data_IF_591681908245
#
_entry.id   IF_591681908245
#
_cell.length_a   1.000
_cell.length_b   1.000
_cell.length_c   1.000
_cell.angle_alpha   90.00
_cell.angle_beta   90.00
_cell.angle_gamma   90.00
#
_symmetry.space_group_name_H-M   'P 1'
#
loop_
_entity.id
_entity.type
_entity.pdbx_description
1 polymer ?
#
# COMPACT_ATOMS: atom_id res chain seq x y z
N UNK A 1 30.52 -87.72 20.84
CA UNK A 1 30.62 -87.11 20.51
C UNK A 1 30.67 -85.79 20.50
N UNK A 2 32.22 -85.72 21.42
CA UNK A 2 33.38 -84.97 20.49
C UNK A 2 33.36 -83.34 20.77
N UNK A 3 34.16 -82.27 20.62
CA UNK A 3 35.58 -82.35 21.66
C UNK A 3 35.28 -80.77 21.69
N UNK A 4 36.12 -80.17 22.74
CA UNK A 4 36.59 -78.76 23.24
C UNK A 4 37.58 -78.89 22.01
N UNK A 5 38.61 -77.51 22.19
CA UNK A 5 38.41 -76.25 22.70
C UNK A 5 38.46 -74.95 21.77
N UNK A 6 39.27 -73.90 22.34
CA UNK A 6 39.70 -72.44 21.89
C UNK A 6 41.13 -73.02 21.37
N UNK A 7 41.86 -71.79 21.09
CA UNK A 7 42.21 -70.59 20.72
C UNK A 7 42.65 -69.44 19.86
N UNK A 8 43.30 -68.31 20.32
CA UNK A 8 44.04 -67.36 19.44
C UNK A 8 44.03 -66.79 18.12
N UNK A 9 43.94 -65.42 17.89
CA UNK A 9 44.94 -64.45 18.82
C UNK A 9 44.43 -63.14 17.22
N UNK A 10 44.75 -61.94 17.75
CA UNK A 10 45.72 -60.75 16.99
C UNK A 10 45.06 -59.97 15.97
N UNK A 11 44.76 -58.41 16.38
CA UNK A 11 45.72 -57.42 15.57
C UNK A 11 44.85 -56.59 14.85
N UNK A 12 44.82 -55.25 15.97
CA UNK A 12 45.13 -54.13 15.65
C UNK A 12 45.27 -53.28 13.86
N UNK A 13 44.40 -52.54 13.82
CA UNK A 13 44.66 -51.17 13.16
C UNK A 13 43.73 -50.04 13.10
N UNK A 14 43.81 -49.13 14.02
CA UNK A 14 43.34 -48.00 13.41
C UNK A 14 43.03 -47.18 11.46
N UNK A 15 41.60 -46.99 11.39
CA UNK A 15 41.71 -45.75 10.23
C UNK A 15 40.47 -45.12 10.66
N UNK A 16 41.17 -43.44 11.02
CA UNK A 16 40.60 -42.35 10.45
C UNK A 16 39.54 -42.30 9.46
N UNK A 17 38.10 -41.87 9.57
CA UNK A 17 37.46 -41.27 8.58
C UNK A 17 37.34 -39.96 9.18
N UNK A 18 36.82 -38.89 8.01
CA UNK A 18 36.56 -37.42 8.19
C UNK A 18 35.53 -37.13 9.26
N UNK A 19 35.37 -35.97 9.27
CA UNK A 19 34.12 -35.25 9.65
C UNK A 19 33.58 -35.32 8.60
N UNK A 20 31.76 -35.37 7.89
CA UNK A 20 31.00 -35.37 7.54
C UNK A 20 30.71 -33.81 8.04
N UNK A 21 30.97 -32.47 7.16
CA UNK A 21 30.28 -31.84 7.00
C UNK A 21 28.72 -31.66 6.73
N UNK A 22 28.11 -31.85 7.90
CA UNK A 22 26.41 -31.42 8.21
C UNK A 22 26.32 -29.62 8.14
N UNK A 23 26.64 -28.97 6.68
CA UNK A 23 26.20 -27.93 6.75
C UNK A 23 24.57 -27.42 7.30
N UNK A 24 24.67 -27.19 8.32
CA UNK A 24 23.62 -26.68 9.23
C UNK A 24 23.84 -25.37 8.74
N UNK A 25 22.65 -24.89 7.32
CA UNK A 25 22.68 -23.68 7.10
C UNK A 25 21.52 -22.77 7.86
N UNK A 26 22.17 -21.90 9.10
CA UNK A 26 21.74 -21.33 9.68
C UNK A 26 21.65 -20.29 9.18
N UNK A 27 20.44 -20.08 8.17
CA UNK A 27 19.86 -18.43 7.81
C UNK A 27 19.08 -17.91 9.26
N UNK A 28 20.37 -16.82 9.07
CA UNK A 28 19.58 -15.68 10.08
C UNK A 28 18.73 -15.72 10.34
N UNK A 29 17.59 -15.26 11.31
CA UNK A 29 16.06 -14.70 11.22
C UNK A 29 15.87 -13.41 10.31
N UNK A 30 17.10 -12.67 10.79
CA UNK A 30 16.78 -11.40 10.22
C UNK A 30 17.00 -11.00 8.50
N UNK A 31 17.27 -12.08 7.64
CA UNK A 31 17.51 -11.96 6.37
C UNK A 31 16.45 -12.52 5.69
N UNK A 32 15.33 -13.36 6.75
CA UNK A 32 13.85 -13.36 6.11
C UNK A 32 12.85 -12.36 6.06
N UNK A 33 13.28 -11.68 7.44
CA UNK A 33 12.35 -10.44 7.68
C UNK A 33 12.18 -9.85 6.41
N UNK A 34 13.83 -8.75 6.20
CA UNK A 34 14.23 -7.91 5.44
C UNK A 34 13.87 -8.36 3.73
N UNK A 35 13.72 -9.29 3.35
CA UNK A 35 12.81 -9.77 2.33
C UNK A 35 11.63 -9.66 1.96
N UNK A 36 10.98 -9.91 2.87
CA UNK A 36 9.62 -9.83 3.27
C UNK A 36 9.25 -8.20 3.33
N UNK A 37 9.80 -7.66 4.20
CA UNK A 37 9.65 -5.94 4.11
C UNK A 37 10.08 -5.14 2.88
N UNK A 38 10.68 -5.62 2.00
CA UNK A 38 11.13 -5.15 0.26
C UNK A 38 10.18 -5.90 -0.39
N UNK A 39 9.33 -6.94 -0.22
CA UNK A 39 8.47 -7.78 -1.06
C UNK A 39 7.53 -6.68 -0.76
N UNK A 40 6.48 -6.60 0.65
CA UNK A 40 5.70 -5.44 0.70
C UNK A 40 6.03 -4.43 0.28
N UNK A 41 7.26 -3.66 0.49
CA UNK A 41 7.22 -2.29 -0.21
C UNK A 41 7.33 -2.14 -1.99
N UNK A 42 7.36 -3.18 -2.18
CA UNK A 42 6.78 -4.00 -4.30
C UNK A 42 5.71 -3.48 -4.31
N UNK A 43 4.72 -3.81 -3.16
CA UNK A 43 3.41 -4.25 -3.73
C UNK A 43 2.91 -2.75 -3.02
N UNK A 44 3.06 -2.39 -2.20
CA UNK A 44 2.90 -0.57 -2.43
C UNK A 44 3.27 0.26 -3.33
N UNK A 45 4.23 0.13 -3.76
CA UNK A 45 5.04 0.65 -5.36
C UNK A 45 3.58 0.46 -6.47
N UNK A 46 3.60 -1.09 -5.96
CA UNK A 46 2.36 -1.41 -7.53
C UNK A 46 0.91 -1.20 -7.13
N UNK A 47 1.02 -0.83 -6.08
CA UNK A 47 -0.51 -0.47 -5.70
C UNK A 47 -1.00 1.43 -6.20
N UNK A 48 -0.31 1.97 -5.83
CA UNK A 48 0.38 3.68 -6.05
C UNK A 48 0.67 3.20 -7.88
N UNK A 49 1.07 2.57 -8.69
CA UNK A 49 1.09 2.44 -9.98
C UNK A 49 -0.09 2.37 -10.67
N UNK A 50 -0.77 1.70 -9.83
CA UNK A 50 -2.57 1.36 -10.35
C UNK A 50 -3.60 2.44 -10.13
N UNK A 51 -3.51 3.10 -8.97
CA UNK A 51 -4.25 3.88 -8.20
C UNK A 51 -3.39 5.49 -9.34
N UNK A 52 -2.38 5.64 -9.83
CA UNK A 52 -2.39 6.73 -11.08
C UNK A 52 -2.54 6.57 -12.22
N UNK A 53 -2.62 4.62 -12.54
CA UNK A 53 -3.32 4.17 -13.55
C UNK A 53 -4.80 4.61 -13.75
N UNK A 54 -5.35 4.32 -12.82
CA UNK A 54 -6.71 4.45 -12.25
C UNK A 54 -7.12 6.23 -12.55
N UNK A 55 -6.44 7.33 -12.21
CA UNK A 55 -6.76 8.24 -12.51
C UNK A 55 -6.52 8.75 -13.83
N UNK A 56 -5.73 7.97 -14.53
CA UNK A 56 -5.51 8.35 -16.18
C UNK A 56 -6.67 8.33 -16.47
N UNK A 57 -7.38 7.05 -16.49
CA UNK A 57 -8.18 6.36 -17.03
C UNK A 57 -9.58 7.58 -16.77
N UNK A 58 -9.60 7.79 -15.38
CA UNK A 58 -11.03 8.75 -15.21
C UNK A 58 -10.95 9.72 -16.25
N UNK A 59 -9.69 10.65 -16.65
CA UNK A 59 -9.60 11.68 -17.15
C UNK A 59 -10.28 11.13 -18.65
N UNK A 60 -10.58 9.78 -19.08
CA UNK A 60 -11.21 9.12 -20.38
C UNK A 60 -12.37 9.73 -20.63
N UNK A 61 -13.23 9.11 -19.39
CA UNK A 61 -14.71 9.74 -18.81
C UNK A 61 -15.08 11.06 -19.98
N UNK A 62 -16.48 10.53 -20.69
CA UNK A 62 -17.15 11.88 -21.06
C UNK A 62 -16.18 12.18 -22.60
N UNK A 63 -15.13 11.75 -22.70
CA UNK A 63 -14.25 12.14 -24.09
C UNK A 63 -14.80 11.33 -24.96
N UNK A 64 -14.60 11.43 -26.64
CA UNK A 64 -14.45 10.58 -27.50
C UNK A 64 -13.95 9.33 -27.44
N UNK A 65 -13.08 8.70 -26.47
CA UNK A 65 -12.75 7.11 -26.20
C UNK A 65 -13.39 6.90 -25.19
N UNK A 66 -14.48 7.68 -24.43
CA UNK A 66 -15.21 7.36 -23.56
C UNK A 66 -16.23 5.95 -24.16
N UNK A 67 -16.29 4.84 -23.74
CA UNK A 67 -16.54 3.72 -24.40
C UNK A 67 -17.08 2.32 -23.32
N UNK A 68 -17.58 0.96 -23.58
CA UNK A 68 -18.09 0.50 -22.41
C UNK A 68 -16.92 -0.53 -22.35
N UNK A 69 -15.79 -0.61 -22.86
CA UNK A 69 -14.49 -1.34 -22.94
C UNK A 69 -13.93 -0.71 -21.87
N UNK A 70 -13.54 0.57 -22.06
CA UNK A 70 -12.87 1.13 -21.04
C UNK A 70 -13.43 1.78 -19.28
N UNK A 71 -15.06 2.15 -19.75
CA UNK A 71 -15.64 1.94 -18.22
C UNK A 71 -15.06 0.47 -17.78
N UNK A 72 -15.36 -0.83 -17.94
CA UNK A 72 -15.20 -2.19 -17.79
C UNK A 72 -13.43 -2.04 -17.45
N UNK A 73 -12.68 -1.61 -18.00
CA UNK A 73 -11.02 -1.47 -17.26
C UNK A 73 -11.19 -0.86 -16.41
N UNK A 74 -11.67 0.28 -16.13
CA UNK A 74 -11.71 1.05 -14.95
C UNK A 74 -12.75 0.28 -13.78
N UNK A 75 -13.42 -0.44 -14.20
CA UNK A 75 -14.31 -0.99 -12.87
C UNK A 75 -13.09 -2.15 -12.34
N UNK A 76 -13.00 -3.26 -13.27
CA UNK A 76 -11.93 -3.93 -13.02
C UNK A 76 -10.45 -3.70 -12.16
N UNK A 77 -9.60 -2.25 -13.10
CA UNK A 77 -8.59 -1.60 -12.28
C UNK A 77 -9.06 -1.74 -10.95
N UNK A 78 -10.18 -0.33 -10.67
CA UNK A 78 -10.49 -0.19 -8.91
C UNK A 78 -10.57 -1.55 -8.36
N UNK A 79 -11.18 -2.69 -8.50
CA UNK A 79 -11.67 -3.53 -7.88
C UNK A 79 -10.06 -4.33 -7.75
N UNK A 80 -9.21 -4.31 -8.54
CA UNK A 80 -7.47 -4.63 -7.96
C UNK A 80 -7.23 -4.22 -7.61
N UNK A 81 -7.00 -2.69 -7.31
CA UNK A 81 -6.79 -1.53 -6.17
C UNK A 81 -7.30 -2.24 -4.98
N UNK A 82 -8.10 -2.34 -5.12
CA UNK A 82 -8.99 -2.61 -3.79
C UNK A 82 -8.40 -3.96 -2.94
N UNK A 83 -8.65 -5.03 -3.93
CA UNK A 83 -7.80 -6.41 -3.66
C UNK A 83 -6.51 -6.90 -3.20
N UNK A 84 -5.77 -5.63 -3.78
CA UNK A 84 -4.34 -5.04 -3.42
C UNK A 84 -4.18 -4.76 -2.23
N UNK A 85 -5.01 -3.66 -2.01
CA UNK A 85 -4.90 -2.67 -0.50
C UNK A 85 -4.98 -3.87 0.48
N UNK A 86 -6.15 -4.90 0.14
CA UNK A 86 -6.79 -5.72 1.45
C UNK A 86 -5.19 -6.80 1.38
N UNK A 87 -4.77 -7.32 0.70
CA UNK A 87 -3.71 -8.28 0.63
C UNK A 87 -2.57 -7.82 1.26
N UNK A 88 -2.01 -6.51 1.02
CA UNK A 88 -0.99 -6.01 1.75
C UNK A 88 -0.96 -5.25 2.73
N UNK A 89 -2.58 -4.79 3.19
CA UNK A 89 -2.92 -4.46 4.93
C UNK A 89 -2.48 -6.05 5.50
N UNK A 90 -3.22 -7.28 5.52
CA UNK A 90 -2.67 -8.66 6.08
C UNK A 90 -1.30 -9.08 6.03
N UNK A 91 -0.52 -8.50 5.52
CA UNK A 91 0.59 -8.63 5.68
C UNK A 91 1.51 -7.50 6.38
N UNK A 92 1.10 -6.29 6.37
CA UNK A 92 1.59 -5.15 7.32
C UNK A 92 1.35 -5.27 8.36
N UNK A 93 -0.42 -5.02 8.97
CA UNK A 93 -0.69 -5.28 10.35
C UNK A 93 0.18 -6.41 11.23
N UNK A 94 -0.03 -7.65 10.93
CA UNK A 94 0.64 -8.67 11.81
C UNK A 94 2.13 -8.07 11.78
N UNK A 95 3.13 -7.47 11.37
CA UNK A 95 4.47 -6.75 11.43
C UNK A 95 4.35 -5.88 12.63
N UNK A 96 2.96 -4.77 12.47
CA UNK A 96 2.69 -3.62 13.41
C UNK A 96 2.26 -4.40 14.61
N UNK A 97 1.46 -5.29 14.50
CA UNK A 97 0.50 -5.36 15.97
C UNK A 97 1.96 -6.17 16.87
N UNK A 98 2.83 -7.28 16.29
CA UNK A 98 3.67 -7.67 17.11
C UNK A 98 5.02 -6.74 17.40
N UNK A 99 5.21 -5.31 16.94
CA UNK A 99 6.35 -4.72 17.06
C UNK A 99 5.58 -3.46 18.20
N UNK A 100 4.12 -3.73 18.61
CA UNK A 100 3.11 -2.69 19.30
C UNK A 100 3.44 -3.47 20.56
N UNK A 101 3.07 -4.68 20.94
CA UNK A 101 2.96 -5.57 21.87
C UNK A 101 4.22 -5.52 23.06
N UNK A 102 5.44 -5.56 21.89
CA UNK A 102 6.63 -5.25 22.56
C UNK A 102 7.26 -3.73 22.97
N UNK A 103 6.44 -3.28 23.14
CA UNK A 103 6.50 -1.73 23.58
C UNK A 103 7.65 -0.87 22.72
N UNK A 104 8.16 -1.20 21.64
CA UNK A 104 9.18 -0.32 20.32
C UNK A 104 7.71 0.14 19.63
N UNK A 105 8.29 1.38 19.65
CA UNK A 105 7.60 2.78 18.68
C UNK A 105 7.55 2.15 17.43
N UNK A 106 6.51 2.41 17.02
CA UNK A 106 5.80 1.85 15.16
C UNK A 106 6.36 3.05 14.43
N UNK A 107 7.85 2.99 13.93
CA UNK A 107 8.19 3.40 12.89
C UNK A 107 8.57 1.99 11.39
N UNK A 108 7.53 2.31 11.02
CA UNK A 108 6.89 1.02 10.11
C UNK A 108 6.73 2.04 9.09
N UNK A 109 7.41 2.45 7.91
CA UNK A 109 7.46 3.25 6.73
C UNK A 109 6.17 2.88 5.63
N UNK A 110 6.52 1.38 5.42
CA UNK A 110 5.49 0.50 4.90
C UNK A 110 3.95 1.30 5.59
N UNK A 111 4.02 0.82 6.62
CA UNK A 111 2.30 1.24 6.88
C UNK A 111 1.75 2.68 6.25
N UNK A 112 2.72 3.62 6.75
CA UNK A 112 2.45 5.21 6.35
C UNK A 112 2.34 5.11 4.84
N UNK A 113 3.15 4.17 4.33
CA UNK A 113 2.62 4.39 2.71
C UNK A 113 1.56 3.75 2.46
N UNK A 114 0.88 2.99 2.88
CA UNK A 114 0.05 2.18 2.86
C UNK A 114 -1.49 2.79 2.86
N UNK A 115 -1.15 3.10 3.82
CA UNK A 115 -2.36 4.10 4.51
C UNK A 115 -2.56 5.99 3.62
N UNK A 116 -1.45 6.35 3.13
CA UNK A 116 -1.93 7.44 2.34
C UNK A 116 -2.16 6.52 0.85
N UNK A 117 -1.71 6.00 0.53
CA UNK A 117 -2.10 5.29 -0.84
C UNK A 117 -3.66 4.85 -0.71
N UNK A 118 -4.16 4.36 0.57
CA UNK A 118 -5.50 3.89 0.63
C UNK A 118 -6.30 5.29 0.44
N UNK A 119 -6.06 6.45 1.32
CA UNK A 119 -6.55 7.38 1.36
C UNK A 119 -6.26 8.03 -0.28
N UNK A 120 -5.71 8.32 -0.89
CA UNK A 120 -5.54 8.41 -2.33
C UNK A 120 -6.37 7.90 -3.20
N UNK A 121 -6.61 6.54 -3.18
CA UNK A 121 -7.31 5.87 -3.72
C UNK A 121 -8.70 6.14 -3.10
N UNK A 122 -8.97 6.30 -1.60
CA UNK A 122 -10.77 6.63 -1.55
C UNK A 122 -11.50 7.71 -1.99
N UNK A 123 -10.31 9.10 -1.91
CA UNK A 123 -10.36 9.99 -2.87
C UNK A 123 -10.86 9.75 -3.94
N UNK A 124 -10.30 9.37 -5.15
CA UNK A 124 -10.32 8.98 -6.64
C UNK A 124 -11.83 8.05 -6.58
N UNK A 125 -12.21 7.42 -5.37
CA UNK A 125 -13.65 6.62 -5.68
C UNK A 125 -14.52 7.34 -5.41
N UNK A 126 -14.48 8.29 -4.82
CA UNK A 126 -15.18 9.31 -4.46
C UNK A 126 -15.96 10.31 -5.92
N UNK A 127 -14.43 10.42 -6.37
CA UNK A 127 -14.55 11.63 -7.48
C UNK A 127 -15.36 10.35 -8.87
N UNK A 128 -14.80 9.30 -8.66
CA UNK A 128 -15.57 8.33 -9.81
C UNK A 128 -16.72 8.03 -9.59
N UNK A 129 -17.59 7.95 -8.39
CA UNK A 129 -18.73 7.96 -8.08
C UNK A 129 -19.77 9.31 -8.72
N UNK A 130 -19.44 10.27 -8.09
CA UNK A 130 -19.71 11.72 -8.91
C UNK A 130 -19.44 11.73 -10.59
N UNK A 131 -18.16 11.28 -11.03
CA UNK A 131 -17.97 11.24 -12.68
C UNK A 131 -19.26 10.38 -13.10
N UNK A 132 -19.64 9.42 -12.57
CA UNK A 132 -20.07 8.07 -13.35
C UNK A 132 -21.78 9.01 -13.11
N UNK A 133 -22.49 9.14 -12.03
CA UNK A 133 -23.36 10.13 -12.04
C UNK A 133 -23.72 10.99 -13.04
N UNK A 134 -22.77 11.98 -13.24
CA UNK A 134 -22.48 13.43 -14.34
C UNK A 134 -22.45 12.51 -15.63
N UNK A 135 -21.89 11.72 -15.88
CA UNK A 135 -21.68 10.99 -17.46
C UNK A 135 -22.08 9.51 -17.48
N UNK A 136 -23.33 9.61 -17.20
CA UNK A 136 -23.67 7.67 -17.07
C UNK A 136 -23.50 7.21 -18.77
N UNK A 137 -23.42 5.76 -18.67
CA UNK A 137 -23.37 4.93 -19.70
C UNK A 137 -24.17 4.07 -19.80
N UNK A 138 -24.50 3.50 -21.07
CA UNK A 138 -25.78 2.45 -21.04
C UNK A 138 -24.66 1.27 -21.59
N UNK A 139 -24.27 0.40 -20.59
CA UNK A 139 -23.73 -0.94 -20.58
C UNK A 139 -24.39 -2.57 -21.27
N UNK A 140 -25.85 -2.31 -21.19
CA UNK A 140 -26.79 -3.13 -21.61
C UNK A 140 -25.99 -4.22 -22.46
N UNK A 141 -25.72 -3.46 -24.30
CA UNK A 141 -25.35 -4.49 -24.76
C UNK A 141 -24.01 -4.81 -24.73
N UNK A 142 -23.15 -4.01 -24.30
CA UNK A 142 -22.05 -5.05 -23.77
C UNK A 142 -21.91 -5.99 -23.12
N UNK A 143 -22.47 -6.15 -21.98
CA UNK A 143 -22.38 -7.01 -20.82
C UNK A 143 -23.58 -8.52 -21.72
N UNK A 144 -24.34 -8.02 -22.31
CA UNK A 144 -25.35 -9.39 -23.35
C UNK A 144 -24.28 -9.90 -24.19
N UNK A 145 -23.58 -8.75 -24.79
CA UNK A 145 -22.88 -9.79 -25.75
C UNK A 145 -21.73 -10.32 -25.57
N UNK A 146 -21.23 -10.32 -23.91
CA UNK A 146 -20.20 -11.15 -23.27
C UNK A 146 -20.77 -12.01 -22.98
N UNK A 147 -22.17 -12.20 -21.68
CA UNK A 147 -22.71 -13.28 -21.35
C UNK A 147 -23.07 -14.19 -22.52
N UNK A 148 -22.89 -15.39 -22.46
CA UNK A 148 -22.84 -16.22 -23.16
C UNK A 148 -24.37 -16.87 -22.73
N UNK A 149 -25.00 -18.11 -23.36
CA UNK A 149 -26.24 -18.22 -22.66
C UNK A 149 -26.85 -18.77 -21.34
N UNK A 150 -25.44 -18.41 -19.92
CA UNK A 150 -25.37 -18.82 -19.14
C UNK A 150 -26.07 -17.88 -18.27
N UNK A 151 -27.59 -17.58 -18.54
CA UNK A 151 -28.43 -16.48 -17.91
C UNK A 151 -29.14 -17.30 -16.64
N UNK A 152 -28.38 -18.12 -15.89
CA UNK A 152 -29.37 -19.22 -14.64
C UNK A 152 -29.22 -18.22 -13.37
N UNK A 153 -28.83 -17.39 -13.25
CA UNK A 153 -29.34 -16.54 -12.31
C UNK A 153 -30.80 -15.31 -12.63
N UNK A 154 -30.75 -14.98 -13.99
CA UNK A 154 -31.53 -14.12 -14.47
C UNK A 154 -33.14 -15.37 -15.00
N UNK A 155 -32.91 -16.30 -15.60
CA UNK A 155 -33.41 -17.40 -15.76
C UNK A 155 -34.58 -17.94 -14.49
N UNK A 156 -34.03 -18.23 -13.14
CA UNK A 156 -34.51 -18.31 -11.85
C UNK A 156 -35.05 -17.48 -11.43
N UNK A 157 -34.86 -16.28 -11.82
CA UNK A 157 -35.44 -14.56 -11.05
C UNK A 157 -37.17 -14.53 -11.67
N UNK A 158 -36.44 -14.84 -13.25
CA UNK A 158 -37.79 -14.64 -14.53
C UNK A 158 -38.74 -15.73 -14.00
N UNK A 159 -38.45 -16.61 -13.68
CA UNK A 159 -39.39 -17.94 -13.52
C UNK A 159 -39.90 -17.80 -11.80
N UNK A 160 -39.66 -17.52 -11.19
CA UNK A 160 -39.84 -17.04 -9.51
C UNK A 160 -41.17 -15.74 -9.83
N UNK A 161 -40.17 -14.98 -10.27
CA UNK A 161 -41.06 -13.35 -10.07
C UNK A 161 -41.46 -13.03 -11.03
N UNK A 162 -41.78 -13.49 -12.06
CA UNK A 162 -42.73 -13.41 -13.85
C UNK A 162 -42.15 -12.08 -14.11
N UNK A 163 -40.93 -11.62 -13.90
CA UNK A 163 -40.78 -10.28 -14.35
C UNK A 163 -39.28 -10.22 -14.47
N UNK A 164 -39.18 -9.76 -15.74
CA UNK A 164 -38.06 -9.45 -16.96
C UNK A 164 -37.04 -8.60 -15.84
N UNK A 165 -36.65 -9.17 -15.22
CA UNK A 165 -35.47 -8.21 -14.19
C UNK A 165 -34.66 -7.82 -15.35
N UNK A 166 -34.58 -6.51 -15.95
CA UNK A 166 -33.71 -5.70 -16.29
C UNK A 166 -32.63 -5.47 -15.58
N UNK A 167 -30.93 -5.79 -15.34
CA UNK A 167 -30.40 -5.06 -14.72
C UNK A 167 -30.39 -3.88 -14.39
N UNK A 168 -29.99 -2.85 -13.99
CA UNK A 168 -29.74 -1.12 -14.34
C UNK A 168 -28.44 -1.45 -13.97
N UNK A 169 -27.44 -1.89 -14.76
CA UNK A 169 -25.75 -1.79 -14.75
C UNK A 169 -25.60 -0.53 -14.34
N UNK A 170 -26.35 0.69 -14.52
CA UNK A 170 -25.79 2.00 -13.73
C UNK A 170 -25.88 2.08 -12.48
N UNK A 171 -27.24 1.33 -11.71
CA UNK A 171 -27.32 1.46 -9.97
C UNK A 171 -26.07 0.89 -9.64
N UNK A 172 -26.51 -0.40 -9.99
CA UNK A 172 -25.49 -1.51 -10.02
C UNK A 172 -23.95 -0.88 -9.74
N UNK A 173 -23.42 -0.14 -11.16
CA UNK A 173 -22.40 0.57 -10.70
C UNK A 173 -21.67 1.33 -9.52
N UNK A 174 -22.75 2.18 -9.36
CA UNK A 174 -23.21 2.90 -8.33
C UNK A 174 -22.64 2.57 -6.55
N UNK A 175 -23.28 1.62 -6.38
CA UNK A 175 -23.58 0.34 -5.50
C UNK A 175 -22.37 0.25 -5.25
N UNK A 176 -21.62 -0.61 -6.58
CA UNK A 176 -20.30 -1.14 -6.22
C UNK A 176 -19.47 -0.55 -5.46
N UNK A 177 -19.40 0.78 -6.18
CA UNK A 177 -17.94 2.00 -6.02
C UNK A 177 -18.59 2.49 -4.39
N UNK A 178 -19.54 2.52 -4.21
CA UNK A 178 -19.99 2.75 -2.62
C UNK A 178 -19.36 1.60 -2.02
N UNK A 179 -19.70 0.71 -2.72
CA UNK A 179 -19.19 -0.64 -1.01
C UNK A 179 -17.79 -0.62 -1.57
N UNK A 180 -17.31 -0.35 -2.44
CA UNK A 180 -15.16 -0.38 -2.80
C UNK A 180 -14.77 0.23 -1.53
N UNK A 181 -15.69 1.78 -1.25
CA UNK A 181 -15.51 2.85 -0.89
C UNK A 181 -15.57 2.82 0.84
N UNK A 182 -16.66 1.86 1.00
CA UNK A 182 -17.13 1.75 2.54
C UNK A 182 -16.05 0.33 2.65
N UNK A 183 -15.13 -0.35 2.37
CA UNK A 183 -14.29 -1.29 2.82
C UNK A 183 -12.93 -0.65 2.00
N UNK A 184 -12.50 0.14 1.97
CA UNK A 184 -11.49 1.09 1.89
C UNK A 184 -11.49 1.72 3.01
N UNK A 185 -12.39 2.35 3.19
CA UNK A 185 -12.94 3.32 4.87
C UNK A 185 -12.13 2.41 5.99
N UNK A 186 -12.57 0.78 6.05
CA UNK A 186 -12.40 0.39 7.00
C UNK A 186 -11.22 0.19 6.94
N UNK A 187 -10.51 -0.55 5.90
CA UNK A 187 -9.06 -0.55 5.68
C UNK A 187 -8.29 0.70 6.38
N UNK A 188 -8.15 2.04 6.35
CA UNK A 188 -8.03 2.97 6.64
C UNK A 188 -8.25 2.90 8.07
N UNK A 189 -9.15 2.75 8.88
CA UNK A 189 -9.37 2.97 10.07
C UNK A 189 -8.39 1.78 10.72
N UNK A 190 -8.40 0.83 10.33
CA UNK A 190 -7.68 -0.30 10.78
C UNK A 190 -6.27 0.01 10.91
N UNK A 191 -5.66 0.68 9.79
CA UNK A 191 -4.38 1.36 9.73
C UNK A 191 -4.00 2.52 10.35
N UNK A 192 -4.86 3.12 10.40
CA UNK A 192 -5.25 4.65 11.68
C UNK A 192 -4.98 4.07 13.18
N UNK A 193 -4.99 3.05 13.26
CA UNK A 193 -5.07 2.69 14.84
C UNK A 193 -3.36 2.62 15.39
N UNK A 194 -2.50 2.57 14.75
CA UNK A 194 -1.47 2.37 14.14
C UNK A 194 -0.52 3.52 14.29
N UNK A 195 -1.13 4.41 13.85
CA UNK A 195 -0.38 5.20 13.15
C UNK A 195 -0.04 6.27 14.34
N UNK A 196 1.36 6.71 14.15
CA UNK A 196 1.94 7.75 15.07
C UNK A 196 0.85 8.92 15.55
N UNK A 197 0.28 9.21 16.53
CA UNK A 197 -0.60 10.37 16.92
C UNK A 197 0.22 11.15 17.19
N UNK A 198 0.11 12.31 16.78
CA UNK A 198 0.70 13.80 17.52
C UNK A 198 0.45 14.26 18.38
N UNK A 199 1.12 13.47 19.38
CA UNK A 199 0.48 13.87 20.75
C UNK A 199 1.57 15.05 20.87
N UNK A 200 0.66 16.27 21.19
CA UNK A 200 0.71 17.38 20.82
C UNK A 200 1.98 18.74 21.61
N UNK A 201 3.20 17.77 21.47
CA UNK A 201 4.14 18.66 22.03
C UNK A 201 5.13 18.72 20.85
N UNK A 202 4.38 19.74 19.74
CA UNK A 202 5.11 20.68 19.13
C UNK A 202 5.21 21.48 20.70
N UNK A 203 6.73 21.23 21.00
CA UNK A 203 7.07 22.51 21.81
C UNK A 203 6.87 23.63 21.74
N UNK A 204 6.23 24.30 22.35
CA UNK A 204 5.42 25.00 22.37
C UNK A 204 6.43 26.46 21.61
N UNK A 205 6.05 27.45 20.48
CA UNK A 205 7.05 28.31 20.07
C UNK A 205 6.94 29.60 20.67
N UNK A 206 7.19 29.24 22.37
CA UNK A 206 7.62 29.67 23.36
C UNK A 206 9.22 30.42 23.10
N UNK A 207 10.19 30.01 22.54
CA UNK A 207 11.18 31.18 21.68
C UNK A 207 10.84 32.32 20.61
N UNK A 208 9.52 32.04 20.15
CA UNK A 208 9.06 33.21 19.08
C UNK A 208 8.45 34.18 20.26
N UNK A 209 8.23 34.13 21.41
CA UNK A 209 7.01 35.09 21.94
C UNK A 209 8.30 35.82 22.43
N UNK A 210 9.73 35.62 22.49
CA UNK A 210 10.77 37.03 23.83
C UNK A 210 11.20 37.55 22.95
N UNK A 211 10.69 37.59 21.46
CA UNK A 211 11.21 38.62 20.28
C UNK A 211 10.23 39.73 20.17
N UNK A 212 9.22 39.94 20.90
CA UNK A 212 8.29 41.46 21.25
C UNK A 212 8.49 42.12 21.97
N UNK A 213 9.55 42.27 22.68
CA UNK A 213 9.86 43.35 23.39
C UNK A 213 11.39 43.35 23.42
N UNK A 214 11.96 44.54 22.16
CA UNK A 214 12.75 45.78 22.04
C UNK A 214 12.91 45.99 20.48
N UNK A 215 12.48 47.54 20.84
CA UNK A 215 13.93 48.30 19.81
C UNK A 215 13.36 48.86 18.09
N UNK A 216 12.59 49.84 17.87
CA UNK A 216 12.49 50.66 17.34
C UNK A 216 13.64 51.62 16.74
N UNK A 217 14.14 50.55 15.10
CA UNK A 217 14.71 51.72 14.18
C UNK A 217 14.99 51.16 12.64
N UNK A 218 14.43 52.12 11.49
CA UNK A 218 14.61 52.49 10.40
C UNK A 218 14.91 51.45 9.57
N UNK A 219 14.67 51.54 8.37
CA UNK A 219 15.29 51.57 6.76
C UNK A 219 16.70 50.51 6.66
N UNK A 220 16.62 49.75 5.97
CA UNK A 220 17.85 49.53 5.44
C UNK A 220 17.67 48.01 4.77
N UNK A 221 17.61 48.37 3.22
CA UNK A 221 18.07 46.96 2.12
C UNK A 221 18.63 45.39 2.50
N UNK A 222 17.86 44.40 2.77
CA UNK A 222 18.52 43.75 3.06
C UNK A 222 18.80 42.36 1.57
N UNK A 223 19.67 42.41 1.35
CA UNK A 223 20.04 41.60 -0.11
C UNK A 223 20.22 40.25 0.71
N UNK A 224 19.62 39.00 -0.14
CA UNK A 224 19.46 37.33 0.28
C UNK A 224 20.85 37.64 -0.17
N UNK A 225 21.95 36.35 1.30
CA UNK A 225 22.89 36.15 1.21
C UNK A 225 22.67 34.87 2.00
N UNK A 226 22.08 33.74 0.65
CA UNK A 226 22.24 32.23 0.95
C UNK A 226 23.34 31.76 -0.13
N UNK A 227 24.84 31.89 0.00
CA UNK A 227 25.78 31.67 -0.12
C UNK A 227 26.62 31.28 0.80
N UNK A 228 27.49 30.49 1.40
CA UNK A 228 28.21 30.10 1.86
C UNK A 228 28.28 28.91 3.16
N UNK A 229 28.66 28.03 1.88
CA UNK A 229 28.86 26.41 2.79
C UNK A 229 30.14 26.64 3.15
N UNK A 230 30.45 26.89 4.43
CA UNK A 230 31.47 25.52 4.98
C UNK A 230 31.39 25.43 6.25
N UNK A 231 32.07 24.42 7.16
CA UNK A 231 32.39 23.95 8.52
C UNK A 231 31.58 24.15 9.20
N UNK A 232 31.15 22.53 10.00
CA UNK A 232 31.41 21.91 11.14
C UNK A 232 30.88 20.40 10.90
N UNK A 233 32.26 19.75 11.98
CA UNK A 233 32.59 17.94 11.44
C UNK A 233 31.18 17.49 12.51
N UNK A 234 31.05 15.84 11.64
CA UNK A 234 30.80 14.76 12.17
C UNK A 234 29.92 14.50 12.92
N UNK A 235 28.79 14.12 12.22
CA UNK A 235 28.48 12.98 13.32
C UNK A 235 27.62 11.99 12.43
N UNK A 236 27.71 10.52 12.47
CA UNK A 236 27.15 9.63 11.99
C UNK A 236 25.86 9.51 12.09
N UNK A 237 24.96 9.79 11.80
CA UNK A 237 23.44 9.95 11.00
C UNK A 237 23.67 8.18 10.47
N UNK A 238 23.56 7.31 10.62
CA UNK A 238 22.83 6.00 9.95
C UNK A 238 21.72 6.68 8.78
N UNK A 239 21.88 7.38 7.99
CA UNK A 239 20.83 7.54 7.09
C UNK A 239 20.56 6.32 6.15
N UNK A 240 19.37 5.87 6.68
CA UNK A 240 19.14 4.91 5.96
C UNK A 240 18.59 4.84 3.77
N UNK A 241 19.50 4.11 3.62
CA UNK A 241 18.69 4.63 2.09
C UNK A 241 17.44 4.41 1.43
N UNK A 242 16.39 3.63 2.85
CA UNK A 242 15.43 3.24 2.68
C UNK A 242 14.59 4.83 1.99
N UNK A 243 14.87 5.60 2.59
CA UNK A 243 13.98 6.86 2.57
C UNK A 243 14.87 7.83 1.78
N UNK A 244 15.32 7.90 1.39
CA UNK A 244 15.53 8.78 -0.20
C UNK A 244 14.80 8.13 -1.55
N UNK A 245 14.42 7.00 -1.55
CA UNK A 245 13.41 6.37 -2.49
C UNK A 245 12.11 6.49 -2.25
N UNK A 246 11.45 6.25 -1.22
CA UNK A 246 10.31 6.36 -0.31
C UNK A 246 9.61 7.23 -0.62
N UNK A 247 10.14 8.81 -0.75
CA UNK A 247 9.17 10.07 -0.90
C UNK A 247 8.87 10.36 -1.98
N UNK A 248 9.71 9.89 -2.91
CA UNK A 248 9.64 9.84 -4.32
C UNK A 248 8.07 8.75 -5.36
N UNK A 249 7.66 8.25 -4.04
CA UNK A 249 5.87 7.71 -4.32
C UNK A 249 4.96 8.84 -4.67
N UNK A 250 5.05 10.08 -3.34
CA UNK A 250 4.14 11.19 -3.55
C UNK A 250 4.34 12.30 -5.00
N UNK A 251 5.25 12.22 -5.79
CA UNK A 251 5.22 12.87 -6.91
C UNK A 251 3.76 13.08 -7.55
N UNK A 252 3.28 12.30 -7.41
CA UNK A 252 1.82 12.62 -8.35
C UNK A 252 1.00 13.35 -7.46
N UNK A 253 1.46 13.80 -6.32
CA UNK A 253 0.42 14.73 -5.39
C UNK A 253 0.11 16.03 -5.56
N UNK A 254 1.49 17.24 -6.35
CA UNK A 254 1.21 18.38 -6.08
C UNK A 254 0.71 19.06 -7.68
N UNK A 255 -0.70 18.39 -7.38
CA UNK A 255 -2.02 19.51 -8.62
C UNK A 255 -2.80 19.54 -7.27
N UNK A 256 -2.98 20.49 -6.29
CA UNK A 256 -4.40 20.72 -6.13
C UNK A 256 -4.34 22.00 -6.70
N UNK A 257 -5.93 21.98 -7.33
CA UNK A 257 -6.37 22.95 -8.30
C UNK A 257 -7.13 23.39 -7.27
N UNK A 258 -6.37 24.77 -6.57
CA UNK A 258 -7.24 25.91 -5.69
C UNK A 258 -7.21 26.80 -7.12
N UNK A 259 -8.58 26.65 -7.03
CA UNK A 259 -9.20 27.95 -7.91
C UNK A 259 -10.66 27.79 -7.26
N UNK A 260 -10.34 28.81 -6.32
CA UNK A 260 -11.59 29.86 -6.31
C UNK A 260 -11.46 30.95 -6.68
N UNK A 261 -12.42 31.74 -7.46
CA UNK A 261 -13.24 32.45 -7.54
C UNK A 261 -14.72 32.00 -8.67
#
# INVERSE_FOLDING_TARGET
MTESPIPSASNTQAHSHAPSHSQAQTQHPDDRTEKSEKAVLLQIQEINGQVAQYRDLLINIGQPRDCPELREKIRKLRRNCLEACKSTTQLVLPQVRRTTDIGIPIDCPNLMLLFYIAQLFLRELCKTKNLIRVVPMDMTGYFEARTGPSNFGNVISQIVLCKQITPDFYEEELHSIQKDSEEIRGLIDELQEFMPQSDGDIEKYAALQSAGTRGNRTNGKRVHRWNQSHDRPNRPIRQSSYFRGALNLFCCAARANLNNV
#
